data_IF_771909210051
#
_entry.id   IF_771909210051
#
_cell.length_a   1.000
_cell.length_b   1.000
_cell.length_c   1.000
_cell.angle_alpha   90.00
_cell.angle_beta   90.00
_cell.angle_gamma   90.00
#
_symmetry.space_group_name_H-M   'P 1'
#
loop_
_entity.id
_entity.type
_entity.pdbx_description
1 polymer ?
#
# COMPACT_ATOMS: atom_id res chain seq x y z
N UNK A 1 -4.72 1.78 -10.20
CA UNK A 1 -4.31 1.57 -8.73
C UNK A 1 -4.17 -0.09 -8.70
N UNK A 2 -3.73 -0.53 -8.11
CA UNK A 2 -3.27 -2.29 -7.85
C UNK A 2 -3.72 -1.97 -6.64
N UNK A 3 -4.58 -2.67 -6.26
CA UNK A 3 -5.42 -3.05 -5.09
C UNK A 3 -6.53 -4.64 -5.02
N UNK A 4 -5.46 -5.84 -5.00
CA UNK A 4 -5.84 -6.94 -5.11
C UNK A 4 -7.45 -7.62 -4.41
N UNK A 5 -7.66 -6.62 -3.21
CA UNK A 5 -9.08 -7.15 -2.51
C UNK A 5 -9.97 -5.97 -2.41
N UNK A 6 -11.25 -6.35 -2.91
CA UNK A 6 -12.34 -5.51 -3.24
C UNK A 6 -13.02 -4.98 -1.27
N UNK A 7 -13.56 -3.85 -1.49
CA UNK A 7 -13.78 -3.17 -0.41
C UNK A 7 -14.79 -3.91 0.32
N UNK A 8 -15.08 -4.19 1.53
CA UNK A 8 -15.23 -4.79 2.89
C UNK A 8 -16.49 -4.05 2.82
N UNK A 9 -17.64 -4.13 2.44
CA UNK A 9 -19.27 -3.02 2.94
C UNK A 9 -19.64 -3.40 4.00
N UNK A 10 -19.00 -3.94 5.11
CA UNK A 10 -19.61 -4.76 6.08
C UNK A 10 -18.48 -4.11 7.01
N UNK A 11 -17.95 -3.24 6.41
CA UNK A 11 -16.60 -2.91 7.30
C UNK A 11 -17.28 -2.05 9.01
N UNK A 12 -16.94 -1.52 9.68
CA UNK A 12 -17.57 -1.14 10.62
C UNK A 12 -16.58 -0.52 12.00
N UNK A 13 -17.17 0.46 12.75
CA UNK A 13 -15.82 1.25 13.77
C UNK A 13 -14.95 1.80 13.39
N UNK A 14 -13.93 2.03 14.10
CA UNK A 14 -12.22 2.50 13.58
C UNK A 14 -11.87 3.85 13.04
N UNK A 15 -13.32 4.48 13.42
CA UNK A 15 -13.50 6.07 12.69
C UNK A 15 -12.09 6.83 13.35
N UNK A 16 -11.57 6.60 14.83
CA UNK A 16 -10.33 7.38 15.33
C UNK A 16 -8.94 7.18 15.01
N UNK A 17 -8.86 5.42 14.11
CA UNK A 17 -7.61 4.52 13.66
C UNK A 17 -7.79 5.25 12.35
N UNK A 18 -8.82 5.86 11.63
CA UNK A 18 -8.60 5.74 10.08
C UNK A 18 -8.53 7.37 9.70
N UNK A 19 -9.20 8.02 11.11
CA UNK A 19 -8.88 9.72 10.37
C UNK A 19 -7.47 9.56 11.44
N UNK A 20 -6.59 9.04 11.80
CA UNK A 20 -4.96 8.89 12.79
C UNK A 20 -4.20 8.74 11.52
N UNK A 21 -4.92 7.94 10.44
CA UNK A 21 -4.06 7.29 9.22
C UNK A 21 -3.82 8.78 8.34
N UNK A 22 -5.54 9.08 8.11
CA UNK A 22 -5.37 9.90 7.19
C UNK A 22 -4.50 11.45 7.61
N UNK A 23 -4.41 11.74 8.86
CA UNK A 23 -3.88 13.09 9.42
C UNK A 23 -2.06 12.90 9.35
N UNK A 24 -1.50 11.16 9.36
CA UNK A 24 -0.32 11.11 9.04
C UNK A 24 0.00 11.11 7.85
N UNK A 25 -1.04 10.74 7.05
CA UNK A 25 -0.71 10.57 5.75
C UNK A 25 -0.41 11.91 4.64
N UNK A 26 -1.25 13.00 5.57
CA UNK A 26 -0.96 13.80 4.50
C UNK A 26 0.53 14.56 3.93
N UNK A 27 0.50 15.21 3.23
CA UNK A 27 1.78 15.00 1.92
C UNK A 27 2.57 16.48 2.76
N UNK A 28 3.55 15.95 4.08
CA UNK A 28 4.30 16.79 3.92
C UNK A 28 5.76 16.29 3.74
N UNK A 29 5.91 15.13 3.67
CA UNK A 29 7.43 14.10 3.20
C UNK A 29 7.04 12.68 2.82
N UNK A 30 7.71 11.80 2.56
CA UNK A 30 7.29 10.72 2.81
C UNK A 30 7.58 9.82 3.94
N UNK A 31 6.01 9.92 4.36
CA UNK A 31 5.50 9.59 5.50
C UNK A 31 5.70 7.54 5.21
N UNK A 32 6.11 7.36 6.58
CA UNK A 32 5.86 5.85 6.80
C UNK A 32 4.91 5.72 7.99
N UNK A 33 3.96 4.80 7.99
CA UNK A 33 3.30 4.16 8.40
C UNK A 33 3.01 2.73 8.81
N UNK A 34 2.94 2.31 10.45
CA UNK A 34 3.03 0.74 10.87
C UNK A 34 1.53 1.17 11.24
N UNK A 35 0.64 0.47 10.79
CA UNK A 35 -0.20 -0.44 11.72
C UNK A 35 -0.15 -2.30 12.51
N UNK A 36 -0.03 -1.65 13.57
CA UNK A 36 0.57 -3.23 14.55
C UNK A 36 -0.60 -3.50 15.95
N UNK A 37 -0.50 -4.63 16.00
CA UNK A 37 -1.24 -4.99 17.15
C UNK A 37 -2.05 -6.57 16.93
N UNK A 38 -2.39 -7.28 17.69
CA UNK A 38 -2.64 -8.53 17.60
C UNK A 38 -3.03 -9.44 16.53
N UNK A 39 -3.12 -10.23 16.06
CA UNK A 39 -3.10 -12.03 15.32
C UNK A 39 -4.78 -11.62 15.50
N UNK A 40 -5.49 -10.97 13.78
CA UNK A 40 -7.01 -11.07 13.97
C UNK A 40 -7.35 -9.69 14.59
N UNK A 41 -6.85 -8.96 14.72
CA UNK A 41 -7.21 -7.22 15.20
C UNK A 41 -7.67 -6.55 14.25
N UNK A 42 -7.84 -6.83 12.61
CA UNK A 42 -8.31 -6.31 11.44
C UNK A 42 -7.43 -5.13 11.07
N UNK A 43 -5.93 -5.29 11.18
CA UNK A 43 -5.07 -4.71 10.63
C UNK A 43 -5.08 -4.26 9.22
N UNK A 44 -5.12 -5.46 8.02
CA UNK A 44 -5.23 -5.30 6.88
C UNK A 44 -6.50 -4.45 6.23
N UNK A 45 -8.00 -5.20 6.96
CA UNK A 45 -8.89 -4.59 6.53
C UNK A 45 -9.04 -2.43 7.20
N UNK A 46 -8.48 -2.38 8.31
CA UNK A 46 -8.38 -0.86 8.18
C UNK A 46 -7.53 -0.42 7.17
N UNK A 47 -6.50 -1.14 6.89
CA UNK A 47 -5.69 -0.63 5.56
C UNK A 47 -6.43 -0.59 4.40
N UNK A 48 -6.66 -1.60 3.66
CA UNK A 48 -7.79 -1.80 3.25
C UNK A 48 -9.17 -0.36 2.94
N UNK A 49 -9.79 -0.56 4.03
CA UNK A 49 -10.98 0.45 3.94
C UNK A 49 -10.10 2.06 3.89
N UNK A 50 -8.88 1.84 4.44
CA UNK A 50 -8.35 3.43 4.13
C UNK A 50 -8.00 3.80 2.86
N UNK A 51 -7.17 2.97 2.02
CA UNK A 51 -7.07 2.78 0.45
C UNK A 51 -8.71 3.02 -0.34
N UNK A 52 -8.87 2.07 -0.27
CA UNK A 52 -10.28 2.66 -0.60
C UNK A 52 -11.40 3.95 -0.62
N UNK A 53 -10.81 4.49 0.96
CA UNK A 53 -11.39 5.79 0.50
C UNK A 53 -10.54 6.98 0.23
N UNK A 54 -9.08 6.70 -0.06
CA UNK A 54 -8.29 7.23 -0.62
C UNK A 54 -8.51 7.30 -2.05
N UNK A 55 -8.75 6.12 -2.51
CA UNK A 55 -8.72 5.98 -4.23
C UNK A 55 -9.70 6.38 -4.65
N UNK A 56 -10.82 6.69 -4.27
CA UNK A 56 -11.84 7.81 -4.42
C UNK A 56 -11.43 8.98 -4.31
N UNK A 57 -10.51 8.75 -3.39
CA UNK A 57 -10.04 10.93 -3.91
C UNK A 57 -9.34 10.92 -5.43
N UNK A 58 -9.29 12.42 -5.73
CA UNK A 58 -8.64 12.60 -7.17
C UNK A 58 -6.91 13.07 -7.01
N UNK A 59 -6.16 11.96 -7.90
CA UNK A 59 -4.92 12.96 -7.39
C UNK A 59 -4.34 11.36 -6.76
N UNK A 60 -4.49 10.54 -6.23
CA UNK A 60 -3.56 9.07 -5.60
C UNK A 60 -3.79 8.28 -6.51
N UNK A 61 -2.00 7.69 -6.46
CA UNK A 61 -1.90 6.55 -6.76
C UNK A 61 -1.65 5.19 -5.85
N UNK A 62 -2.12 4.39 -6.10
CA UNK A 62 -1.98 3.24 -4.68
C UNK A 62 -1.89 2.02 -5.43
N UNK A 63 -0.65 1.73 -4.74
CA UNK A 63 -0.39 0.16 -5.26
C UNK A 63 -0.47 -0.79 -3.63
N UNK A 64 -0.67 -1.47 -3.54
CA UNK A 64 -0.30 -3.07 -2.68
C UNK A 64 0.51 -4.00 -2.84
N UNK A 65 0.92 -4.04 -2.25
CA UNK A 65 2.41 -4.79 -2.00
C UNK A 65 2.20 -6.19 -0.96
N UNK A 66 2.44 -7.16 -1.72
CA UNK A 66 2.39 -8.18 -0.62
C UNK A 66 3.59 -8.58 0.35
N UNK A 67 3.71 -8.37 1.69
CA UNK A 67 4.93 -8.52 2.61
C UNK A 67 5.08 -9.70 2.95
N UNK A 68 4.41 -10.84 2.88
CA UNK A 68 4.76 -12.03 3.50
C UNK A 68 6.18 -12.82 3.74
N UNK A 69 7.30 -12.11 2.36
CA UNK A 69 8.41 -13.00 1.90
C UNK A 69 9.14 -12.26 1.24
N UNK A 70 10.20 -11.97 1.04
CA UNK A 70 11.14 -10.97 0.46
C UNK A 70 11.10 -11.42 -1.57
N UNK A 71 10.26 -13.09 -1.79
CA UNK A 71 10.11 -13.16 -3.37
C UNK A 71 8.72 -12.30 -3.82
N UNK A 72 7.63 -12.62 -2.63
CA UNK A 72 6.15 -11.84 -3.06
C UNK A 72 6.49 -10.34 -2.97
N UNK A 73 7.24 -9.66 -2.25
CA UNK A 73 8.00 -8.20 -2.38
C UNK A 73 8.32 -7.91 -3.52
N UNK A 74 9.54 -8.63 -3.84
CA UNK A 74 10.10 -8.57 -5.37
C UNK A 74 9.11 -8.63 -6.05
N UNK A 75 7.89 -9.38 -6.76
CA UNK A 75 7.14 -9.85 -7.61
C UNK A 75 6.18 -8.31 -7.32
N UNK A 76 5.87 -7.62 -6.23
CA UNK A 76 4.66 -6.84 -6.23
C UNK A 76 5.30 -5.57 -6.57
N UNK A 77 6.71 -5.42 -6.30
CA UNK A 77 7.69 -4.12 -6.67
C UNK A 77 7.89 -3.78 -8.48
N UNK A 78 7.93 -5.20 -8.82
CA UNK A 78 7.61 -5.44 -10.12
C UNK A 78 6.81 -5.14 -10.99
N UNK A 79 5.63 -5.60 -10.51
CA UNK A 79 4.13 -5.44 -10.73
C UNK A 79 4.11 -3.74 -10.92
N UNK A 80 3.94 -3.27 -9.88
CA UNK A 80 4.10 -1.63 -9.48
C UNK A 80 5.20 -1.06 -10.68
N UNK A 81 6.46 -1.17 -10.64
CA UNK A 81 7.08 -0.59 -12.35
C UNK A 81 6.78 -1.12 -13.24
N UNK A 82 6.03 -2.03 -13.72
CA UNK A 82 5.42 -1.84 -15.28
C UNK A 82 4.24 -1.44 -14.67
N UNK A 83 3.10 -1.18 -14.32
CA UNK A 83 2.08 -0.38 -14.18
C UNK A 83 2.52 1.58 -14.40
N UNK A 84 3.58 1.86 -13.22
CA UNK A 84 3.88 2.75 -13.64
C UNK A 84 4.82 3.09 -15.08
N UNK A 85 4.97 2.63 -15.91
CA UNK A 85 5.81 2.42 -16.67
C UNK A 85 7.38 2.52 -16.20
N UNK A 86 8.10 2.25 -15.43
CA UNK A 86 9.26 2.49 -14.72
C UNK A 86 9.92 1.33 -15.36
N UNK A 87 10.37 1.86 -16.87
CA UNK A 87 11.46 0.46 -17.26
C UNK A 87 12.49 0.45 -16.40
N UNK A 88 13.24 -0.13 -15.75
CA UNK A 88 14.99 -0.73 -15.79
C UNK A 88 15.32 0.40 -17.09
N UNK A 89 16.06 1.40 -16.64
CA UNK A 89 17.17 1.80 -17.66
C UNK A 89 18.28 1.17 -18.02
N UNK A 90 18.55 1.22 -19.02
CA UNK A 90 19.61 0.05 -19.49
C UNK A 90 20.99 0.43 -18.53
N UNK A 91 20.88 0.14 -16.97
CA UNK A 91 21.83 0.27 -16.20
C UNK A 91 22.29 -1.04 -16.48
N UNK A 92 23.80 -0.92 -16.72
CA UNK A 92 24.76 -2.25 -16.80
C UNK A 92 24.52 -3.56 -16.13
N UNK A 93 24.77 -4.93 -16.33
CA UNK A 93 24.40 -5.47 -15.23
C UNK A 93 25.47 -5.63 -14.18
N UNK A 94 25.22 -5.06 -13.50
CA UNK A 94 25.82 -5.15 -12.12
C UNK A 94 26.87 -6.44 -12.10
N UNK A 95 27.82 -6.53 -12.51
CA UNK A 95 28.49 -7.94 -12.43
C UNK A 95 28.68 -8.33 -11.26
N UNK A 96 28.06 -9.57 -10.53
CA UNK A 96 28.40 -10.28 -9.48
C UNK A 96 28.04 -9.99 -7.81
N UNK A 97 27.74 -10.61 -6.54
CA UNK A 97 27.37 -10.72 -5.58
C UNK A 97 26.50 -10.82 -4.85
#
# INVERSE_FOLDING_TARGET
RLIPYGRNSNFTGRKNILESVKRLSEPASHNRIALYGLGGSGKTQIALEYVHQRASESGCHVFWVGGSGLSKFSEGFRDVAQLAHIYPTNAEKDPEG
#
